data_IF_425713128900
#
_entry.id   IF_425713128900
#
_cell.length_a   1.000
_cell.length_b   1.000
_cell.length_c   1.000
_cell.angle_alpha   90.00
_cell.angle_beta   90.00
_cell.angle_gamma   90.00
#
_symmetry.space_group_name_H-M   'P 1'
#
loop_
_entity.id
_entity.type
_entity.pdbx_description
1 polymer ?
#
# COMPACT_ATOMS: atom_id res chain seq x y z
N UNK A 1 -23.25 34.42 -20.99
CA UNK A 1 -22.54 33.26 -21.17
C UNK A 1 -23.93 32.16 -20.66
N UNK A 2 -24.15 31.14 -21.51
CA UNK A 2 -25.47 30.38 -21.63
C UNK A 2 -25.51 29.29 -20.61
N UNK A 3 -26.53 28.76 -19.39
CA UNK A 3 -26.20 28.06 -18.42
C UNK A 3 -25.60 26.64 -18.67
N UNK A 4 -26.14 26.57 -19.77
CA UNK A 4 -25.20 25.07 -20.87
C UNK A 4 -23.99 25.01 -21.18
N UNK A 5 -22.97 26.49 -21.11
CA UNK A 5 -21.87 26.33 -21.23
C UNK A 5 -20.95 26.30 -19.47
N UNK A 6 -21.56 26.99 -18.65
CA UNK A 6 -21.25 26.55 -17.23
C UNK A 6 -21.66 25.53 -16.51
N UNK A 7 -22.53 24.88 -17.43
CA UNK A 7 -22.48 23.36 -16.60
C UNK A 7 -21.49 22.56 -17.56
N UNK A 8 -21.33 22.73 -18.67
CA UNK A 8 -20.33 21.36 -19.13
C UNK A 8 -19.00 21.97 -18.55
N UNK A 9 -18.55 23.35 -18.16
CA UNK A 9 -17.36 23.76 -17.70
C UNK A 9 -17.51 23.06 -16.58
N UNK A 10 -18.10 22.64 -15.30
CA UNK A 10 -18.52 22.71 -14.03
C UNK A 10 -17.71 20.98 -14.28
N UNK A 11 -18.68 20.15 -15.33
CA UNK A 11 -18.44 18.98 -15.32
C UNK A 11 -16.67 18.65 -16.15
N UNK A 12 -16.50 19.43 -16.68
CA UNK A 12 -14.69 18.95 -16.72
C UNK A 12 -14.00 19.11 -16.26
N UNK A 13 -14.15 20.21 -15.10
CA UNK A 13 -13.45 20.45 -14.34
C UNK A 13 -13.59 19.50 -12.87
N UNK A 14 -14.90 18.50 -12.67
CA UNK A 14 -14.80 17.99 -11.77
C UNK A 14 -14.04 16.52 -12.56
N UNK A 15 -14.06 16.15 -13.91
CA UNK A 15 -13.88 15.09 -14.75
C UNK A 15 -12.03 15.49 -14.70
N UNK A 16 -11.34 16.12 -14.43
CA UNK A 16 -10.13 16.46 -14.32
C UNK A 16 -9.46 16.14 -13.24
N UNK A 17 -10.46 16.86 -11.84
CA UNK A 17 -9.71 16.41 -10.76
C UNK A 17 -9.66 15.12 -10.56
N UNK A 18 -10.97 14.15 -10.77
CA UNK A 18 -10.74 12.86 -10.65
C UNK A 18 -9.74 12.08 -11.24
N UNK A 19 -9.54 12.27 -12.66
CA UNK A 19 -8.28 11.99 -13.43
C UNK A 19 -6.93 12.10 -12.29
N UNK A 20 -6.84 13.51 -12.24
CA UNK A 20 -5.96 13.86 -11.13
C UNK A 20 -5.09 13.36 -9.94
N UNK A 21 -6.42 13.11 -9.14
CA UNK A 21 -6.54 11.81 -7.95
C UNK A 21 -6.01 11.01 -8.49
N UNK A 22 -6.72 10.15 -9.74
CA UNK A 22 -6.34 8.47 -9.84
C UNK A 22 -5.01 8.79 -10.29
N UNK A 23 -3.98 9.13 -10.89
CA UNK A 23 -3.02 9.27 -11.28
C UNK A 23 -2.15 9.64 -9.97
N UNK A 24 -2.42 10.40 -9.06
CA UNK A 24 -1.68 11.02 -7.64
C UNK A 24 -1.52 9.49 -7.01
N UNK A 25 -2.50 8.83 -7.09
CA UNK A 25 -3.10 7.32 -6.07
C UNK A 25 -2.38 6.11 -7.12
N UNK A 26 -2.61 6.12 -7.86
CA UNK A 26 -1.60 5.35 -9.08
C UNK A 26 -0.20 5.94 -8.73
N UNK A 27 0.33 6.52 -8.84
CA UNK A 27 2.12 7.30 -8.49
C UNK A 27 2.44 6.83 -7.22
N UNK A 28 1.61 6.96 -6.04
CA UNK A 28 2.03 6.20 -4.88
C UNK A 28 2.15 4.54 -4.82
N UNK A 29 1.25 3.77 -5.48
CA UNK A 29 1.33 2.61 -5.22
C UNK A 29 2.45 2.22 -6.75
N UNK A 30 2.65 2.80 -7.56
CA UNK A 30 4.15 2.57 -8.44
C UNK A 30 5.14 2.85 -7.81
N UNK A 31 5.02 3.80 -7.22
CA UNK A 31 6.66 3.87 -6.39
C UNK A 31 6.76 2.88 -5.24
N UNK A 32 5.52 2.11 -4.82
CA UNK A 32 5.87 0.86 -3.76
C UNK A 32 6.43 0.08 -5.21
N UNK A 33 5.92 -0.44 -5.98
CA UNK A 33 6.64 -1.67 -6.65
C UNK A 33 7.79 -1.16 -7.23
N UNK A 34 8.27 -0.12 -7.30
CA UNK A 34 9.52 0.48 -7.94
C UNK A 34 10.27 0.15 -6.73
N UNK A 35 9.80 0.73 -5.66
CA UNK A 35 10.72 0.26 -4.54
C UNK A 35 11.02 -1.25 -4.36
N UNK A 36 10.44 -2.04 -4.34
CA UNK A 36 10.12 -3.52 -4.34
C UNK A 36 10.70 -3.96 -5.36
N UNK A 37 10.87 -3.93 -6.36
CA UNK A 37 11.72 -4.13 -7.68
C UNK A 37 12.98 -3.76 -7.18
N UNK A 38 13.45 -2.78 -6.80
CA UNK A 38 15.21 -2.52 -6.18
C UNK A 38 15.46 -3.04 -4.92
N UNK A 39 14.34 -3.85 -4.20
CA UNK A 39 14.77 -3.99 -2.85
C UNK A 39 16.23 -5.25 -2.90
N UNK A 40 16.23 -5.99 -3.88
CA UNK A 40 17.35 -7.10 -4.02
C UNK A 40 18.45 -6.51 -5.27
N UNK A 41 19.75 -6.52 -4.59
CA UNK A 41 20.93 -5.96 -5.56
C UNK A 41 20.94 -7.31 -6.65
N UNK A 42 20.13 -8.82 -6.21
CA UNK A 42 20.70 -9.56 -7.18
C UNK A 42 19.88 -9.93 -8.10
N UNK A 43 18.59 -8.90 -8.05
CA UNK A 43 17.58 -9.11 -9.08
C UNK A 43 17.93 -8.01 -10.11
N UNK A 44 17.08 -8.38 -11.44
CA UNK A 44 17.44 -7.55 -12.77
C UNK A 44 15.94 -6.62 -12.15
N UNK A 45 15.88 -5.23 -11.48
CA UNK A 45 14.94 -4.31 -11.32
C UNK A 45 13.94 -3.96 -12.30
N UNK A 46 14.45 -3.68 -13.86
CA UNK A 46 13.62 -3.49 -14.73
C UNK A 46 13.16 -4.61 -15.58
N UNK A 47 13.82 -5.43 -15.59
CA UNK A 47 13.32 -7.13 -15.63
C UNK A 47 11.89 -7.57 -15.15
N UNK A 48 11.84 -7.20 -13.78
CA UNK A 48 11.00 -7.31 -12.60
C UNK A 48 9.89 -6.11 -12.52
N UNK A 49 9.99 -5.23 -13.00
CA UNK A 49 8.86 -4.36 -13.01
C UNK A 49 8.40 -4.57 -14.08
N UNK A 50 9.31 -4.91 -15.63
CA UNK A 50 8.38 -5.34 -16.70
C UNK A 50 7.65 -6.34 -16.42
N UNK A 51 8.00 -7.25 -16.32
CA UNK A 51 7.06 -8.41 -15.85
C UNK A 51 5.67 -8.22 -15.10
N UNK A 52 5.50 -7.45 -13.88
CA UNK A 52 4.42 -6.55 -13.10
C UNK A 52 3.51 -6.56 -14.33
N UNK A 53 3.69 -5.44 -15.23
CA UNK A 53 3.08 -4.75 -16.00
C UNK A 53 2.54 -5.76 -17.29
N UNK A 54 3.17 -7.23 -17.58
CA UNK A 54 2.54 -8.33 -18.05
C UNK A 54 1.05 -8.73 -17.22
N UNK A 55 0.79 -8.45 -15.91
CA UNK A 55 -0.30 -9.01 -15.24
C UNK A 55 -0.97 -7.85 -14.87
N UNK A 56 -1.84 -7.59 -15.60
CA UNK A 56 -2.83 -6.13 -15.70
C UNK A 56 -3.62 -6.19 -13.88
N UNK A 57 -3.66 -7.37 -13.24
CA UNK A 57 -4.64 -7.71 -12.25
C UNK A 57 -3.07 -7.07 -11.05
N UNK A 58 -2.40 -7.28 -11.20
CA UNK A 58 -1.46 -7.39 -10.45
C UNK A 58 -0.74 -6.14 -10.07
N UNK A 59 -1.17 -5.06 -11.31
CA UNK A 59 -0.83 -3.85 -11.55
C UNK A 59 -2.25 -3.19 -10.57
N UNK A 60 -3.45 -3.73 -11.40
CA UNK A 60 -4.50 -3.35 -10.34
C UNK A 60 -4.87 -2.98 -9.02
N UNK A 61 -4.49 -4.04 -8.64
CA UNK A 61 -4.29 -4.75 -7.07
C UNK A 61 -3.30 -3.33 -5.99
N UNK A 62 -2.16 -3.92 -6.76
CA UNK A 62 -1.05 -2.50 -6.46
C UNK A 62 -1.56 -0.94 -5.91
N UNK A 63 -2.52 -0.78 -7.15
CA UNK A 63 -2.78 0.12 -7.30
C UNK A 63 -4.43 1.13 -6.88
N UNK A 64 -5.07 0.21 -6.25
CA UNK A 64 -6.15 0.46 -6.09
C UNK A 64 -6.29 0.54 -5.04
N UNK A 65 -6.01 0.39 -3.18
CA UNK A 65 -5.44 0.58 -2.34
C UNK A 65 -5.58 2.20 -1.95
N UNK A 66 -3.68 2.84 -2.52
CA UNK A 66 -3.61 3.67 -2.16
C UNK A 66 -5.02 4.91 -3.26
N UNK A 67 -5.31 4.31 -4.55
CA UNK A 67 -6.24 5.55 -4.90
C UNK A 67 -7.27 5.54 -4.40
N UNK A 68 -7.87 4.42 -3.60
CA UNK A 68 -9.46 4.71 -2.81
C UNK A 68 -8.85 5.66 -1.65
N UNK A 69 -8.01 5.75 -0.91
CA UNK A 69 -7.33 6.26 0.23
C UNK A 69 -6.89 7.99 -0.50
N UNK A 70 -6.53 8.24 -1.56
CA UNK A 70 -6.24 9.30 -1.93
C UNK A 70 -7.97 9.98 -2.56
N UNK A 71 -9.14 9.10 -2.87
CA UNK A 71 -10.26 9.97 -2.97
C UNK A 71 -11.03 10.24 -1.78
N UNK A 72 -10.55 8.86 -0.55
CA UNK A 72 -10.92 8.77 0.93
C UNK A 72 -10.88 10.44 1.56
N UNK A 73 -9.30 10.64 1.19
CA UNK A 73 -9.14 11.56 1.87
C UNK A 73 -9.35 13.16 1.07
N UNK A 74 -9.41 13.08 -0.21
CA UNK A 74 -10.22 14.30 -0.87
C UNK A 74 -11.72 14.24 -0.44
N UNK A 75 -12.31 13.72 -0.42
CA UNK A 75 -13.58 13.95 0.51
C UNK A 75 -13.60 13.82 2.04
N UNK A 76 -12.59 13.41 2.94
CA UNK A 76 -12.53 13.88 4.20
C UNK A 76 -11.83 15.52 4.36
N UNK A 77 -11.19 15.88 3.29
CA UNK A 77 -10.45 17.35 3.48
C UNK A 77 -10.32 18.42 2.27
N UNK A 78 -11.57 17.66 1.41
CA UNK A 78 -12.00 18.78 0.29
C UNK A 78 -10.17 19.32 -0.25
N UNK A 79 -9.23 18.77 0.24
CA UNK A 79 -7.38 19.40 -0.41
C UNK A 79 -6.94 18.45 -0.65
N UNK A 80 -6.81 18.34 -2.27
CA UNK A 80 -6.06 17.37 -3.01
C UNK A 80 -4.39 16.85 -2.13
N UNK A 81 -3.80 17.96 -1.64
CA UNK A 81 -2.61 17.75 -0.90
C UNK A 81 -2.40 16.89 -0.07
N UNK A 82 -3.88 17.14 0.86
CA UNK A 82 -4.00 16.34 2.33
C UNK A 82 -4.74 14.97 1.75
N UNK A 83 -5.32 14.66 0.75
CA UNK A 83 -5.47 13.62 0.59
C UNK A 83 -4.94 12.63 0.21
N UNK A 84 -3.69 13.50 -0.86
CA UNK A 84 -2.61 12.59 -1.36
C UNK A 84 -1.66 11.94 -0.23
N UNK A 85 -1.30 12.89 1.04
CA UNK A 85 -0.55 12.81 2.57
C UNK A 85 -1.30 11.79 2.71
N UNK A 86 -2.50 11.63 3.28
CA UNK A 86 -3.04 10.59 3.62
C UNK A 86 -3.00 8.96 3.21
N UNK A 87 -2.73 9.51 1.28
CA UNK A 87 -2.31 7.65 1.19
C UNK A 87 -0.72 7.68 0.89
N UNK A 88 -0.07 9.00 0.69
CA UNK A 88 1.27 8.76 0.24
C UNK A 88 2.19 8.17 1.58
N UNK A 89 1.96 8.99 2.68
CA UNK A 89 2.37 8.31 4.05
C UNK A 89 2.36 7.05 4.51
N UNK A 90 1.40 6.30 4.86
CA UNK A 90 1.29 4.78 4.75
C UNK A 90 1.95 3.84 4.30
N UNK A 91 1.75 4.48 2.58
CA UNK A 91 2.14 3.33 1.72
C UNK A 91 3.47 3.71 1.29
N UNK A 92 4.21 4.81 0.99
CA UNK A 92 5.39 4.90 0.87
C UNK A 92 6.29 4.86 2.45
N UNK A 93 6.16 5.23 3.19
CA UNK A 93 6.52 4.70 4.70
C UNK A 93 6.59 3.40 4.84
N UNK A 94 6.24 2.79 4.39
CA UNK A 94 6.10 0.78 4.97
C UNK A 94 7.22 0.65 3.59
N UNK A 95 6.46 0.95 2.58
CA UNK A 95 7.12 0.37 1.46
C UNK A 95 8.58 0.79 1.31
N UNK A 96 9.57 1.90 1.81
CA UNK A 96 10.66 2.56 1.95
C UNK A 96 11.22 1.27 3.10
N UNK A 97 10.51 1.57 4.05
CA UNK A 97 10.51 0.56 5.56
C UNK A 97 11.48 -1.13 4.61
N UNK A 98 10.14 -1.04 4.19
CA UNK A 98 10.50 -2.93 3.61
C UNK A 98 11.65 -2.76 2.45
N UNK A 99 11.85 -1.87 1.38
CA UNK A 99 13.39 -1.72 1.11
C UNK A 99 14.63 -1.87 2.21
N UNK A 100 14.39 -0.87 2.74
CA UNK A 100 15.67 -1.18 4.24
C UNK A 100 15.62 -2.60 4.65
N UNK A 101 14.69 -2.86 4.84
CA UNK A 101 14.22 -4.53 5.74
C UNK A 101 15.27 -5.50 5.03
N UNK A 102 14.71 -5.47 3.71
CA UNK A 102 15.48 -6.58 2.65
C UNK A 102 16.78 -5.98 2.56
N UNK A 103 17.28 -4.98 2.38
CA UNK A 103 18.46 -4.54 2.59
C UNK A 103 19.56 -4.92 3.49
N UNK A 104 19.06 -5.22 4.94
CA UNK A 104 19.92 -5.78 5.79
C UNK A 104 19.13 -6.74 6.54
N UNK A 105 18.23 -6.91 6.29
CA UNK A 105 17.82 -8.15 6.90
C UNK A 105 17.82 -9.59 6.14
N UNK A 106 17.18 -9.25 5.14
CA UNK A 106 17.07 -10.18 3.65
C UNK A 106 15.41 -10.34 3.38
N UNK A 107 14.56 -9.98 4.79
CA UNK A 107 13.03 -9.75 4.54
C UNK A 107 12.32 -8.55 3.86
N UNK A 108 10.84 -8.83 3.72
CA UNK A 108 10.57 -7.34 3.55
C UNK A 108 9.56 -6.93 5.46
N UNK A 109 8.84 -5.82 4.74
CA UNK A 109 7.69 -5.70 5.98
C UNK A 109 6.57 -6.44 5.85
N UNK A 110 6.35 -7.22 7.03
CA UNK A 110 4.87 -8.01 6.99
C UNK A 110 4.15 -7.08 7.60
N UNK A 111 2.81 -7.33 7.58
CA UNK A 111 1.85 -6.81 8.48
C UNK A 111 2.19 -6.85 10.22
N UNK A 112 2.58 -8.24 10.25
CA UNK A 112 2.59 -8.87 11.90
C UNK A 112 3.91 -7.73 12.58
N UNK A 113 5.25 -6.90 11.44
CA UNK A 113 5.65 -6.34 12.03
C UNK A 113 5.21 -5.16 12.64
N UNK A 114 3.70 -4.37 12.44
CA UNK A 114 3.37 -3.51 13.11
C UNK A 114 3.14 -3.93 14.46
N UNK A 115 3.53 -5.15 15.16
CA UNK A 115 2.99 -5.18 16.53
C UNK A 115 4.59 -4.73 17.33
N UNK A 116 5.58 -4.35 16.45
CA UNK A 116 6.92 -4.28 16.48
C UNK A 116 7.54 -3.27 16.51
N UNK A 117 6.76 -2.33 16.13
CA UNK A 117 6.97 -0.66 15.80
C UNK A 117 7.37 0.15 16.75
N UNK A 118 6.91 -0.30 17.99
CA UNK A 118 7.85 0.68 18.99
C UNK A 118 9.10 0.05 19.58
N UNK A 119 9.17 -1.07 19.58
CA UNK A 119 10.36 -1.92 19.69
C UNK A 119 11.46 -1.47 18.58
N UNK A 120 11.33 -1.46 17.46
CA UNK A 120 11.96 -1.46 16.13
C UNK A 120 12.27 -0.09 16.05
N UNK A 121 11.65 1.31 16.52
CA UNK A 121 12.42 2.48 16.92
C UNK A 121 13.53 2.61 17.88
N UNK A 122 13.60 1.98 18.74
CA UNK A 122 15.03 2.33 19.73
C UNK A 122 16.35 1.12 18.71
N UNK A 123 16.13 0.51 17.69
CA UNK A 123 16.81 -0.21 17.30
C UNK A 123 17.55 0.26 15.68
N UNK A 124 16.47 1.15 14.93
CA UNK A 124 16.36 1.54 14.02
C UNK A 124 17.79 2.93 14.35
N UNK A 125 18.22 3.04 15.53
CA UNK A 125 18.84 4.73 15.54
C UNK A 125 20.64 3.52 15.53
N UNK A 126 20.35 2.46 15.46
CA UNK A 126 21.85 2.07 15.19
C UNK A 126 22.18 2.04 14.11
N UNK A 127 21.20 1.81 13.45
CA UNK A 127 21.46 1.35 11.70
C UNK A 127 21.76 2.76 10.87
N UNK A 128 22.94 2.77 9.98
CA UNK A 128 23.32 3.72 9.18
C UNK A 128 22.63 3.31 8.09
N UNK A 129 21.76 4.56 7.68
CA UNK A 129 20.75 4.01 5.95
C UNK A 129 21.32 4.86 5.17
N UNK A 130 21.65 4.14 4.00
CA UNK A 130 22.76 4.57 2.90
C UNK A 130 21.26 5.11 2.01
N UNK A 131 21.18 6.56 1.42
CA UNK A 131 20.98 7.16 0.38
C UNK A 131 20.81 6.66 -0.70
N UNK A 132 20.45 5.59 -1.48
CA UNK A 132 20.82 5.18 -2.99
C UNK A 132 19.81 6.19 -4.00
N UNK A 133 20.00 5.70 -5.13
CA UNK A 133 19.84 6.83 -6.40
C UNK A 133 18.22 6.30 -6.59
N UNK A 134 18.13 5.03 -6.25
CA UNK A 134 16.73 4.66 -6.04
C UNK A 134 15.64 5.42 -4.98
N UNK A 135 16.03 5.26 -4.15
CA UNK A 135 15.58 6.19 -3.03
C UNK A 135 15.47 7.67 -2.91
N UNK A 136 15.91 8.21 -3.79
CA UNK A 136 16.60 9.37 -4.07
C UNK A 136 15.47 9.64 -5.28
N UNK A 137 15.48 8.79 -6.05
CA UNK A 137 14.48 9.15 -7.42
C UNK A 137 13.17 8.98 -6.93
N UNK A 138 12.90 8.23 -5.87
CA UNK A 138 11.03 8.00 -5.34
C UNK A 138 10.86 9.52 -4.67
N UNK A 139 11.79 9.63 -3.51
CA UNK A 139 11.37 10.84 -2.64
C UNK A 139 11.31 11.64 -3.60
N UNK A 140 12.09 12.14 -4.54
CA UNK A 140 11.65 13.51 -5.51
C UNK A 140 10.60 13.42 -6.37
N UNK A 141 10.18 12.11 -7.06
CA UNK A 141 8.89 11.94 -7.81
C UNK A 141 7.79 12.01 -6.68
N UNK A 142 7.68 11.36 -5.09
CA UNK A 142 6.65 11.60 -3.74
C UNK A 142 7.09 13.35 -3.66
N UNK A 143 7.94 14.24 -3.73
CA UNK A 143 7.88 15.24 -3.46
C UNK A 143 7.12 16.17 -4.72
N UNK A 144 7.20 16.09 -6.18
CA UNK A 144 6.76 16.61 -7.18
C UNK A 144 5.64 16.16 -7.06
N UNK A 145 5.02 15.28 -6.68
CA UNK A 145 3.35 14.58 -6.79
C UNK A 145 2.58 15.39 -5.96
N UNK A 146 3.39 15.50 -4.54
CA UNK A 146 2.72 16.35 -3.71
C UNK A 146 2.87 18.31 -4.37
N UNK A 147 3.84 18.43 -4.88
CA UNK A 147 4.12 20.02 -5.36
C UNK A 147 3.18 20.48 -6.39
N UNK A 148 3.03 19.18 -7.37
CA UNK A 148 1.35 19.37 -8.22
C UNK A 148 0.05 19.27 -7.59
N UNK A 149 -0.05 18.67 -6.53
CA UNK A 149 -1.17 18.36 -5.84
C UNK A 149 -1.49 19.69 -4.85
N UNK A 150 -0.62 20.54 -4.55
CA UNK A 150 -0.79 22.09 -4.01
C UNK A 150 -0.41 22.69 -5.03
N UNK A 151 -0.39 22.81 -5.85
CA UNK A 151 0.00 24.15 -6.54
C UNK A 151 -1.29 24.04 -8.29
N UNK A 152 -1.30 23.17 -8.21
CA UNK A 152 -1.53 23.09 -9.87
C UNK A 152 -3.37 22.66 -9.32
N UNK A 153 -3.76 21.64 -8.15
CA UNK A 153 -5.08 21.11 -8.27
C UNK A 153 -5.83 21.81 -7.11
N UNK A 154 -7.22 22.27 -8.07
CA UNK A 154 -8.02 22.92 -7.28
C UNK A 154 -8.63 22.24 -6.05
N UNK A 155 -9.29 23.09 -4.83
CA UNK A 155 -9.99 22.18 -3.47
C UNK A 155 -11.25 21.87 -4.01
N UNK A 156 -11.78 21.01 -3.69
CA UNK A 156 -12.69 20.11 -3.93
C UNK A 156 -14.14 20.82 -2.77
N UNK A 157 -15.17 19.68 -3.18
CA UNK A 157 -16.50 20.96 -2.93
C UNK A 157 -16.68 21.14 -1.77
N UNK A 158 -17.32 22.00 -1.27
CA UNK A 158 -17.69 22.32 0.01
C UNK A 158 -18.71 22.12 0.81
N UNK A 159 -19.74 21.11 0.05
CA UNK A 159 -21.37 20.45 0.09
C UNK A 159 -20.52 19.39 1.51
N UNK A 160 -21.30 19.39 2.38
CA UNK A 160 -20.77 18.35 3.12
C UNK A 160 -21.41 17.24 3.47
N UNK A 161 -22.94 17.10 2.63
CA UNK A 161 -23.45 15.80 2.13
C UNK A 161 -22.92 15.19 0.78
N UNK A 162 -22.11 16.10 0.15
CA UNK A 162 -21.28 15.36 -1.42
C UNK A 162 -20.41 14.86 -0.66
N UNK A 163 -19.61 15.48 0.36
CA UNK A 163 -18.22 14.69 0.77
C UNK A 163 -17.97 13.76 1.47
N UNK A 164 -19.66 13.73 2.65
CA UNK A 164 -19.70 12.07 3.67
C UNK A 164 -20.21 11.43 2.37
N UNK A 165 -21.07 11.70 1.86
CA UNK A 165 -21.29 10.17 0.58
C UNK A 165 -20.29 9.67 -0.19
N UNK A 166 -19.30 10.92 -1.16
CA UNK A 166 -18.54 9.98 -1.25
C UNK A 166 -17.59 8.89 -0.28
N UNK A 167 -17.01 9.64 0.88
CA UNK A 167 -15.96 9.32 1.90
C UNK A 167 -16.84 7.97 2.35
N UNK A 168 -18.11 7.50 2.43
CA UNK A 168 -18.80 6.29 2.76
C UNK A 168 -18.64 5.45 1.74
N UNK A 169 -18.76 5.75 0.26
CA UNK A 169 -18.63 5.13 -0.68
C UNK A 169 -17.03 4.20 -0.82
N UNK A 170 -16.28 5.33 -0.49
CA UNK A 170 -15.04 5.28 -0.86
C UNK A 170 -14.45 4.14 0.60
N UNK A 171 -15.03 3.97 1.70
CA UNK A 171 -15.07 2.96 2.76
C UNK A 171 -15.64 1.88 2.43
N UNK A 172 -16.82 1.74 1.98
CA UNK A 172 -17.24 0.57 1.51
C UNK A 172 -17.08 0.11 0.11
N UNK A 173 -16.17 0.72 -0.62
CA UNK A 173 -15.47 -0.01 -1.82
C UNK A 173 -14.47 -0.48 -1.13
N UNK A 174 -13.57 0.48 -0.62
CA UNK A 174 -12.26 -0.15 0.16
C UNK A 174 -12.76 -1.46 1.02
N UNK A 175 -13.37 -1.61 1.78
CA UNK A 175 -14.19 -2.96 2.84
C UNK A 175 -14.69 -3.72 1.67
N UNK A 176 -15.07 -3.42 0.68
CA UNK A 176 -15.76 -4.23 -0.70
C UNK A 176 -14.73 -5.05 -1.20
N UNK A 177 -13.33 -4.29 -1.56
CA UNK A 177 -12.00 -4.62 -2.13
C UNK A 177 -11.43 -5.16 -1.30
N UNK A 178 -10.85 -5.30 -0.12
CA UNK A 178 -10.02 -5.39 0.85
C UNK A 178 -10.59 -7.07 0.95
N UNK A 179 -11.98 -7.23 1.58
CA UNK A 179 -12.94 -8.78 1.91
C UNK A 179 -13.01 -9.73 0.59
N UNK A 180 -12.66 -8.74 -0.59
CA UNK A 180 -13.75 -9.83 -1.88
C UNK A 180 -12.31 -9.74 -2.93
N UNK A 181 -11.41 -9.55 -2.34
CA UNK A 181 -10.19 -9.03 -3.63
C UNK A 181 -8.70 -9.15 -2.67
N UNK A 182 -8.50 -8.52 -1.50
CA UNK A 182 -6.99 -8.70 -0.92
C UNK A 182 -7.24 -9.47 -0.30
N UNK A 183 -8.04 -10.55 0.51
CA UNK A 183 -7.94 -11.79 1.25
C UNK A 183 -8.72 -12.84 0.57
N UNK A 184 -9.26 -12.65 -0.63
CA UNK A 184 -9.23 -13.92 -1.95
C UNK A 184 -8.33 -14.39 -2.36
N UNK A 185 -7.85 -15.85 -1.54
CA UNK A 185 -7.01 -16.69 -2.50
C UNK A 185 -6.69 -16.79 -3.96
N UNK A 186 -7.88 -16.86 -4.41
CA UNK A 186 -8.08 -17.21 -6.30
C UNK A 186 -7.63 -16.08 -6.53
N UNK A 187 -7.90 -14.88 -5.96
CA UNK A 187 -7.39 -13.45 -6.48
C UNK A 187 -5.64 -13.15 -6.29
N UNK A 188 -5.26 -13.65 -5.84
CA UNK A 188 -4.01 -13.63 -4.96
C UNK A 188 -3.21 -14.89 -5.86
N UNK A 189 -3.14 -15.93 -5.92
CA UNK A 189 -2.53 -16.88 -6.99
C UNK A 189 -3.02 -16.22 -8.24
N UNK A 190 -3.90 -15.55 -8.75
CA UNK A 190 -3.90 -14.69 -10.04
C UNK A 190 -2.75 -13.88 -10.36
N UNK A 191 -2.08 -13.32 -9.36
CA UNK A 191 -1.67 -12.23 -9.07
C UNK A 191 0.32 -12.60 -9.22
N UNK A 192 0.33 -13.86 -9.04
CA UNK A 192 1.58 -14.42 -9.24
C UNK A 192 2.19 -14.21 -10.36
N UNK A 193 3.48 -13.69 -10.23
CA UNK A 193 4.69 -13.59 -11.06
C UNK A 193 5.27 -14.98 -11.52
N UNK A 194 5.12 -15.78 -11.91
CA UNK A 194 5.31 -17.31 -12.15
C UNK A 194 7.11 -17.88 -12.28
N UNK A 195 7.97 -16.49 -12.40
CA UNK A 195 9.33 -16.57 -12.38
C UNK A 195 9.78 -16.83 -11.27
N UNK A 196 9.50 -16.47 -10.17
CA UNK A 196 9.89 -16.44 -8.54
C UNK A 196 8.53 -17.20 -7.51
N UNK A 197 8.34 -18.50 -7.57
CA UNK A 197 7.51 -18.52 -6.69
C UNK A 197 8.02 -19.57 -5.84
N UNK A 198 9.05 -19.24 -4.97
CA UNK A 198 8.64 -20.04 -3.36
C UNK A 198 7.26 -19.54 -2.34
N UNK A 199 6.58 -19.99 -2.39
CA UNK A 199 5.62 -19.53 -1.03
C UNK A 199 5.54 -19.32 -0.09
N UNK A 200 7.06 -20.10 0.17
CA UNK A 200 7.42 -20.05 1.86
C UNK A 200 8.75 -19.25 2.00
N UNK A 201 8.77 -18.48 0.96
CA UNK A 201 9.64 -17.39 1.28
C UNK A 201 8.81 -15.66 0.73
N UNK A 202 8.85 -15.56 2.30
CA UNK A 202 8.32 -13.71 2.17
C UNK A 202 8.66 -12.95 1.14
N UNK A 203 10.35 -12.87 0.89
CA UNK A 203 10.70 -12.24 0.29
C UNK A 203 10.45 -12.88 -1.69
N UNK A 204 10.21 -13.71 -1.85
CA UNK A 204 9.87 -14.24 -3.52
C UNK A 204 8.03 -14.31 -3.58
N UNK A 205 7.52 -13.67 -2.65
CA UNK A 205 6.42 -13.58 -2.47
C UNK A 205 6.04 -12.34 -2.72
N UNK A 206 6.95 -11.30 -2.07
CA UNK A 206 6.27 -9.75 -2.08
C UNK A 206 7.64 -9.63 -3.58
N UNK A 207 8.33 -10.19 -4.14
CA UNK A 207 9.15 -10.12 -5.31
C UNK A 207 8.03 -9.91 -6.61
N UNK A 208 7.59 -11.43 -6.18
CA UNK A 208 6.47 -11.69 -7.32
C UNK A 208 5.26 -10.75 -7.06
N UNK A 209 4.49 -10.13 -6.23
CA UNK A 209 3.19 -9.76 -6.16
C UNK A 209 3.60 -8.19 -5.99
N UNK A 210 4.24 -7.55 -5.55
CA UNK A 210 4.56 -6.42 -5.09
C UNK A 210 4.04 -6.16 -4.07
N UNK A 211 4.71 -4.90 -3.12
CA UNK A 211 4.60 -4.91 -1.55
C UNK A 211 3.00 -4.18 -1.71
N UNK A 212 2.31 -3.25 -2.22
CA UNK A 212 1.23 -3.06 -1.14
C UNK A 212 -0.08 -4.09 -1.27
N UNK A 213 -0.66 -4.89 -2.45
CA UNK A 213 -0.87 -6.38 -2.51
C UNK A 213 -0.27 -7.98 -1.42
N UNK A 214 1.07 -7.93 -1.40
CA UNK A 214 1.26 -8.57 -0.11
C UNK A 214 0.91 -7.88 0.79
N UNK A 215 1.69 -7.12 1.09
CA UNK A 215 1.42 -5.97 2.97
C UNK A 215 -0.35 -6.35 3.40
N UNK A 216 -1.04 -5.95 2.16
CA UNK A 216 -2.78 -5.73 2.62
C UNK A 216 -3.19 -7.62 2.32
N UNK A 217 -2.79 -8.40 2.01
CA UNK A 217 -2.89 -9.84 2.18
C UNK A 217 -2.78 -10.36 2.93
N UNK A 218 -1.25 -9.97 3.88
CA UNK A 218 -0.62 -10.28 5.36
C UNK A 218 -1.46 -9.86 6.41
N UNK A 219 -2.66 -8.99 6.16
CA UNK A 219 -3.10 -8.20 7.55
C UNK A 219 -3.82 -9.07 8.11
N UNK A 220 -4.48 -10.31 7.72
CA UNK A 220 -5.14 -11.28 8.96
C UNK A 220 -4.53 -11.96 9.58
N UNK A 221 -2.98 -11.86 9.70
CA UNK A 221 -2.42 -13.08 10.27
C UNK A 221 -2.00 -11.71 11.29
N UNK A 222 -2.28 -10.97 11.32
CA UNK A 222 -2.44 -9.34 12.78
C UNK A 222 -3.36 -9.98 13.96
N UNK A 223 -4.22 -10.79 13.48
CA UNK A 223 -5.28 -11.42 14.21
C UNK A 223 -5.68 -13.13 14.15
N UNK A 224 -4.42 -13.54 14.44
CA UNK A 224 -3.99 -15.09 14.75
C UNK A 224 -5.75 -15.70 15.46
N UNK A 225 -5.98 -16.82 14.52
CA UNK A 225 -7.73 -17.48 15.02
C UNK A 225 -6.44 -18.62 16.31
N UNK A 226 -7.37 -18.90 17.07
CA UNK A 226 -6.66 -20.05 17.69
C UNK A 226 -6.97 -21.39 17.30
N UNK A 227 -6.54 -22.29 17.04
CA UNK A 227 -6.58 -23.70 16.54
C UNK A 227 -8.03 -24.21 16.94
N UNK A 228 -8.12 -25.01 16.09
CA UNK A 228 -9.64 -25.62 16.39
C UNK A 228 -9.22 -26.60 17.59
N UNK A 229 -10.08 -26.82 18.74
CA UNK A 229 -9.88 -27.64 19.84
C UNK A 229 -8.38 -27.05 20.64
N UNK A 230 -8.07 -26.08 20.61
CA UNK A 230 -7.28 -25.22 21.58
C UNK A 230 -7.52 -25.14 22.93
N UNK A 231 -7.59 -26.13 24.01
CA UNK A 231 -7.67 -25.50 25.50
C UNK A 231 -6.40 -24.79 26.14
N UNK A 232 -6.54 -23.61 26.51
CA UNK A 232 -5.21 -22.83 27.23
C UNK A 232 -5.14 -23.68 28.22
N UNK A 233 -6.11 -24.08 28.99
CA UNK A 233 -5.98 -25.16 30.17
C UNK A 233 -5.07 -25.86 30.25
N UNK A 234 -5.42 -26.86 29.13
CA UNK A 234 -4.47 -27.83 28.52
C UNK A 234 -3.18 -28.08 28.53
N UNK A 235 -3.07 -26.54 27.61
CA UNK A 235 -1.98 -26.51 27.09
C UNK A 235 -0.93 -25.63 27.93
N UNK A 236 -1.32 -25.09 29.53
CA UNK A 236 -0.53 -24.82 30.44
C UNK A 236 -0.57 -26.10 31.52
N UNK A 237 -1.39 -26.69 31.62
CA UNK A 237 -0.87 -28.17 32.71
C UNK A 237 -0.08 -28.66 31.45
N UNK A 238 -0.30 -28.85 30.14
CA UNK A 238 1.58 -29.91 29.55
C UNK A 238 2.95 -28.59 29.77
N UNK A 239 2.39 -27.93 29.77
CA UNK A 239 3.97 -26.52 30.10
C UNK A 239 4.36 -27.29 31.38
N UNK A 240 4.05 -27.24 32.69
CA UNK A 240 3.92 -27.28 33.59
C UNK A 240 4.41 -28.99 33.70
N UNK A 241 3.96 -29.89 33.16
CA UNK A 241 4.88 -31.08 33.34
C UNK A 241 5.84 -30.99 32.71
N UNK A 242 6.31 -30.43 31.91
CA UNK A 242 7.94 -30.41 31.58
C UNK A 242 8.83 -30.23 33.15
N UNK A 243 9.83 -30.71 33.03
CA UNK A 243 10.33 -30.29 34.16
C UNK A 243 11.69 -29.24 33.76
N UNK A 244 11.38 -28.22 34.24
CA UNK A 244 12.88 -27.41 34.52
C UNK A 244 13.91 -27.76 34.39
N UNK A 245 14.68 -27.50 32.77
CA UNK A 245 16.30 -27.87 32.68
C UNK A 245 16.90 -26.64 33.30
#
# INVERSE_FOLDING_TARGET
PDESTGAVMRWVHRIWVFFWLTVLGAGIGLLSLYLTAHSYASIDATALLQSYFKIPLLVAMNLLAPILLVYLGFFLFARPWAAYLLSALPFFTLALASYYKVQLRGDPVLATDLRLIRTAGGIMSQYEFERTAEVNTAVALLGAMLAFAVLLMPRGDKRRRVRALGAAACVLLGVGAYLGAYTDEAVYERTANDSLINIWSDNEVYLSRGFALSFLHSVPELFPEKPEGYDARAAQTLLESFPDE
#
